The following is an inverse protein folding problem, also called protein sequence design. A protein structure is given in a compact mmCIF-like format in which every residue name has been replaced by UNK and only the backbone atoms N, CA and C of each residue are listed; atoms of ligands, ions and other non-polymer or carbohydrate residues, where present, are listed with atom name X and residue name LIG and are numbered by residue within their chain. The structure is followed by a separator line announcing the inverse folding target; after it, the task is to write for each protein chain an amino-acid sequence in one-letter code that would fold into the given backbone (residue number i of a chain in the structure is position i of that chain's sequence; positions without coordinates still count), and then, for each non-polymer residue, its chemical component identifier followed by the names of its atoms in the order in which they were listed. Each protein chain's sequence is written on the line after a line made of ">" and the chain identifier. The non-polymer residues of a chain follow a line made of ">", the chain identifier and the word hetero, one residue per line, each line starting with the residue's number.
data_IF_106652379217
#
_entry.id   IF_106652379217
#
_cell.length_a   1.000
_cell.length_b   1.000
_cell.length_c   1.000
_cell.angle_alpha   90.00
_cell.angle_beta   90.00
_cell.angle_gamma   90.00
#
_symmetry.space_group_name_H-M   'P 1'
#
loop_
_entity.id
_entity.type
_entity.pdbx_description
1 polymer ?
#
# COMPACT_ATOMS: atom_id res chain seq x y z
N UNK A 1 -9.03 0.68 -8.11
CA UNK A 1 -8.81 1.99 -8.65
C UNK A 1 -7.68 1.75 -8.27
N UNK A 2 -7.15 1.21 -7.07
CA UNK A 2 -5.39 1.10 -6.08
C UNK A 2 -4.47 0.38 -7.54
N UNK A 3 -5.03 -0.82 -7.81
CA UNK A 3 -4.56 -1.74 -8.83
C UNK A 3 -3.87 -1.02 -9.84
N UNK A 4 -4.62 -0.24 -10.31
CA UNK A 4 -4.27 0.30 -11.96
C UNK A 4 -3.80 1.63 -11.32
N UNK A 5 -3.67 2.42 -10.08
CA UNK A 5 -2.76 3.18 -9.44
C UNK A 5 -1.01 2.40 -9.48
N UNK A 6 -0.49 1.40 -8.86
CA UNK A 6 0.40 0.55 -9.02
C UNK A 6 0.93 0.17 -10.60
N UNK A 7 -0.26 -0.35 -10.96
CA UNK A 7 0.03 -1.08 -12.79
C UNK A 7 1.17 -0.05 -13.55
N UNK A 8 0.09 1.44 -13.59
CA UNK A 8 0.30 2.24 -14.30
C UNK A 8 2.00 3.39 -13.75
N UNK A 9 1.94 2.82 -12.84
CA UNK A 9 3.06 3.12 -11.46
C UNK A 9 4.63 2.01 -11.87
N UNK A 10 4.04 1.06 -12.36
CA UNK A 10 5.54 0.07 -12.87
C UNK A 10 5.54 0.19 -14.31
N UNK A 11 4.09 0.84 -15.05
CA UNK A 11 4.31 1.00 -16.35
C UNK A 11 5.10 2.61 -16.78
N UNK A 12 5.36 3.14 -15.96
CA UNK A 12 5.82 4.74 -16.15
C UNK A 12 7.39 4.58 -15.90
N UNK A 13 7.94 3.38 -15.69
CA UNK A 13 9.31 2.86 -15.16
C UNK A 13 9.76 1.37 -16.39
N UNK A 14 8.56 1.21 -17.32
CA UNK A 14 8.88 0.16 -18.39
C UNK A 14 8.98 -1.21 -17.72
N UNK A 15 8.27 -1.43 -16.17
CA UNK A 15 8.54 -2.69 -15.18
C UNK A 15 7.38 -3.42 -15.06
N UNK A 16 7.06 -4.78 -15.29
CA UNK A 16 5.81 -5.50 -14.74
C UNK A 16 5.62 -4.97 -13.34
N UNK A 17 4.39 -4.94 -13.00
CA UNK A 17 3.94 -4.63 -11.99
C UNK A 17 3.57 -6.08 -11.25
N UNK A 18 4.56 -6.12 -10.23
CA UNK A 18 4.94 -7.60 -9.66
C UNK A 18 3.61 -8.52 -9.04
N UNK A 19 3.33 -9.48 -9.05
CA UNK A 19 2.28 -10.06 -8.19
C UNK A 19 2.04 -10.07 -6.44
N UNK A 20 0.94 -9.24 -6.08
CA UNK A 20 0.91 -9.53 -4.48
C UNK A 20 1.66 -8.17 -3.95
N UNK A 21 2.42 -7.39 -4.79
CA UNK A 21 2.75 -6.12 -3.88
C UNK A 21 1.71 -5.45 -2.91
N UNK A 22 0.62 -5.07 -3.45
CA UNK A 22 -0.56 -4.29 -3.33
C UNK A 22 -1.16 -4.81 -2.07
N UNK A 23 -0.89 -5.01 -0.52
CA UNK A 23 -2.10 -5.84 0.22
C UNK A 23 -3.03 -4.89 0.61
N UNK A 24 -4.36 -5.47 0.88
CA UNK A 24 -5.72 -4.77 0.94
C UNK A 24 -6.36 -5.30 1.96
N UNK A 25 -6.54 -4.35 2.99
CA UNK A 25 -7.54 -4.61 4.15
C UNK A 25 -8.61 -4.15 3.51
N UNK A 26 -9.34 -3.30 3.18
CA UNK A 26 -10.95 -2.98 3.09
C UNK A 26 -11.53 -3.93 2.51
N UNK A 27 -11.41 -5.21 1.76
CA UNK A 27 -11.99 -6.26 2.00
C UNK A 27 -12.85 -6.52 2.82
N UNK A 28 -12.16 -6.19 3.86
CA UNK A 28 -12.25 -7.04 5.34
C UNK A 28 -12.64 -5.89 6.59
N UNK A 29 -11.99 -4.95 6.15
CA UNK A 29 -12.18 -3.90 7.46
C UNK A 29 -13.13 -2.38 6.66
N UNK A 30 -13.18 -2.74 5.71
CA UNK A 30 -13.79 -1.40 4.94
C UNK A 30 -12.84 -0.36 4.72
N UNK A 31 -13.37 0.58 4.21
CA UNK A 31 -12.09 1.90 4.19
C UNK A 31 -12.92 2.61 5.30
N UNK A 32 -11.96 2.94 5.89
CA UNK A 32 -11.85 3.61 7.70
C UNK A 32 -11.70 5.40 7.36
N UNK A 33 -11.30 5.50 5.81
CA UNK A 33 -10.46 6.89 5.18
C UNK A 33 -9.00 6.97 5.98
N UNK A 34 -8.67 7.96 6.72
CA UNK A 34 -7.33 8.45 7.09
C UNK A 34 -6.46 7.07 8.14
N UNK A 35 -7.57 6.28 8.73
CA UNK A 35 -6.99 5.21 9.35
C UNK A 35 -5.98 4.01 8.35
N UNK A 36 -6.76 4.11 7.32
CA UNK A 36 -6.57 2.49 6.50
C UNK A 36 -5.38 1.97 6.45
N UNK A 37 -4.75 3.43 5.82
CA UNK A 37 -2.96 3.05 5.66
C UNK A 37 -2.36 2.44 6.87
N UNK A 38 -2.28 3.19 8.44
CA UNK A 38 -1.90 2.85 9.67
C UNK A 38 -2.37 1.52 10.14
N UNK A 39 -3.53 1.54 9.72
CA UNK A 39 -3.97 -0.29 10.07
C UNK A 39 -3.64 -1.35 9.64
N UNK A 40 -3.41 -0.83 8.28
CA UNK A 40 -2.68 -1.89 7.22
C UNK A 40 -1.33 -2.11 7.82
N UNK A 41 -0.62 -1.39 7.77
CA UNK A 41 0.40 -1.74 8.30
C UNK A 41 0.94 -1.78 9.35
N UNK A 42 0.54 -1.64 10.91
CA UNK A 42 0.29 -2.47 12.13
C UNK A 42 0.21 -4.40 11.72
N UNK A 43 -1.13 -4.63 10.60
CA UNK A 43 -1.69 -5.63 10.58
C UNK A 43 -0.45 -6.26 9.74
N UNK A 44 0.09 -5.82 9.04
CA UNK A 44 1.09 -6.98 8.29
C UNK A 44 2.51 -6.69 9.27
N UNK A 45 2.83 -6.05 10.21
CA UNK A 45 4.00 -5.67 11.34
C UNK A 45 4.11 -7.04 12.47
N UNK A 46 2.10 -7.05 12.56
CA UNK A 46 1.64 -8.31 13.45
C UNK A 46 1.69 -9.94 12.91
N UNK A 47 2.38 -10.09 11.54
CA UNK A 47 1.56 -11.07 11.07
C UNK A 47 0.28 -11.30 10.40
N UNK A 48 -0.64 -10.63 10.38
CA UNK A 48 -1.75 -10.97 10.33
C UNK A 48 -2.35 -10.84 8.86
N UNK A 49 -1.63 -10.05 8.23
CA UNK A 49 -1.52 -10.63 6.58
C UNK A 49 -1.02 -10.95 5.89
N UNK A 50 -1.79 -12.78 5.45
CA UNK A 50 -0.92 -13.52 4.81
C UNK A 50 -0.13 -13.33 3.24
N UNK A 51 1.06 -13.89 3.50
CA UNK A 51 2.24 -13.60 2.37
C UNK A 51 2.46 -12.10 2.17
N UNK A 52 2.20 -11.40 3.31
CA UNK A 52 3.27 -10.22 3.50
C UNK A 52 3.53 -10.34 4.40
N UNK A 53 5.33 -9.61 4.37
CA UNK A 53 5.84 -9.02 5.55
C UNK A 53 7.05 -7.82 5.11
N UNK A 54 7.21 -7.18 5.91
CA UNK A 54 7.77 -6.29 6.33
C UNK A 54 9.15 -6.46 7.30
N UNK A 55 10.70 -6.38 6.73
CA UNK A 55 11.76 -6.63 7.82
C UNK A 55 12.03 -5.17 7.60
N UNK A 56 13.41 -4.78 8.83
CA UNK A 56 14.11 -3.63 8.93
C UNK A 56 14.88 -3.74 7.59
N UNK A 57 15.02 -2.00 7.52
CA UNK A 57 15.85 -1.94 5.66
C UNK A 57 14.92 -1.76 4.52
N UNK A 58 13.93 -2.41 4.99
CA UNK A 58 13.05 -2.00 3.42
C UNK A 58 12.42 -1.15 3.50
N UNK A 59 12.21 -0.47 1.65
CA UNK A 59 11.81 0.63 1.47
C UNK A 59 10.43 0.53 1.03
N UNK A 60 9.43 1.06 1.60
CA UNK A 60 7.86 0.97 1.74
C UNK A 60 7.41 2.09 1.35
N UNK A 61 6.03 2.10 0.35
CA UNK A 61 5.70 4.01 0.02
C UNK A 61 4.33 3.87 0.54
N UNK A 62 4.25 4.52 0.78
CA UNK A 62 2.87 4.71 1.77
C UNK A 62 1.84 6.06 0.71
N UNK A 63 0.42 5.75 -0.09
CA UNK A 63 0.44 6.59 -0.48
C UNK A 63 -1.53 6.74 -0.35
N UNK A 64 -1.72 7.92 -0.57
CA UNK A 64 -3.21 8.24 -0.14
C UNK A 64 -3.81 9.04 -1.14
N UNK A 65 -5.01 8.80 -1.33
CA UNK A 65 -5.94 9.81 -2.15
C UNK A 65 -6.68 10.33 -1.31
N UNK A 66 -7.51 11.48 -1.27
CA UNK A 66 -8.32 12.40 -0.57
C UNK A 66 -9.56 13.18 -1.42
N UNK A 67 -10.57 13.90 -0.41
CA UNK A 67 -10.98 14.20 -1.41
C UNK A 67 -10.47 15.81 -2.28
N UNK A 68 -10.99 16.19 -3.26
CA UNK A 68 -10.18 16.37 -4.28
C UNK A 68 -9.43 16.09 -5.37
N UNK A 69 -9.09 14.62 -5.06
CA UNK A 69 -7.91 14.16 -5.47
C UNK A 69 -6.78 14.51 -5.00
N UNK A 70 -6.78 15.29 -4.16
CA UNK A 70 -5.18 15.47 -3.11
C UNK A 70 -4.77 13.91 -2.76
N UNK A 71 -3.53 13.67 -3.60
CA UNK A 71 -2.40 12.95 -3.71
C UNK A 71 -1.54 12.84 -1.96
N UNK A 72 -1.41 12.34 -1.62
CA UNK A 72 0.01 12.04 -0.58
C UNK A 72 0.57 11.16 -0.52
N UNK A 73 2.10 10.70 -0.69
CA UNK A 73 2.90 9.52 -0.81
C UNK A 73 4.41 10.10 0.05
N UNK A 74 4.57 8.83 0.39
CA UNK A 74 6.24 9.00 2.07
C UNK A 74 6.92 7.49 1.29
N UNK A 75 7.91 8.06 1.05
CA UNK A 75 8.76 6.83 1.07
C UNK A 75 9.29 7.09 2.10
N UNK A 76 9.33 5.57 3.08
CA UNK A 76 9.43 5.34 4.84
C UNK A 76 10.60 4.21 4.17
N UNK A 77 11.60 4.10 5.36
CA UNK A 77 12.98 2.77 5.51
C UNK A 77 12.89 2.48 7.08
N UNK A 78 11.75 0.97 7.04
CA UNK A 78 11.66 0.30 8.57
C UNK A 78 13.14 0.09 9.15
#
# INVERSE_FOLDING_TARGET
>A
MDEAIVKRFYELHDMKMPDGIMPMSIGKLGNSSVATIPTLYNMILNGEIEHQDINKGDVIIFASVGAGMNINAIVYKQ
#
